data_IF_995320645062
#
_entry.id   IF_995320645062
#
_cell.length_a   1.000
_cell.length_b   1.000
_cell.length_c   1.000
_cell.angle_alpha   90.00
_cell.angle_beta   90.00
_cell.angle_gamma   90.00
#
_symmetry.space_group_name_H-M   'P 1'
#
loop_
_entity.id
_entity.type
_entity.pdbx_description
1 polymer ?
#
# COMPACT_ATOMS: atom_id res chain seq x y z
N UNK A 1 -29.42 -47.72 -8.60
CA UNK A 1 -27.97 -47.23 -9.53
C UNK A 1 -27.60 -46.35 -9.09
N UNK A 2 -26.05 -46.44 -8.44
CA UNK A 2 -25.36 -45.24 -8.39
C UNK A 2 -24.69 -44.05 -8.94
N UNK A 3 -25.09 -42.89 -8.75
CA UNK A 3 -25.41 -41.92 -9.74
C UNK A 3 -23.35 -41.83 -9.76
N UNK A 4 -22.36 -41.68 -10.47
CA UNK A 4 -21.10 -41.32 -10.30
C UNK A 4 -20.74 -40.12 -9.69
N UNK A 5 -19.56 -40.74 -9.10
CA UNK A 5 -18.47 -39.50 -8.61
C UNK A 5 -17.71 -39.00 -9.83
N UNK A 6 -18.34 -37.78 -10.66
CA UNK A 6 -17.29 -37.13 -10.73
C UNK A 6 -16.16 -36.24 -10.20
N UNK A 7 -15.19 -37.43 -10.70
CA UNK A 7 -13.84 -37.38 -10.17
C UNK A 7 -13.45 -36.35 -11.69
N UNK A 8 -13.55 -34.64 -11.68
CA UNK A 8 -12.68 -34.11 -12.53
C UNK A 8 -11.56 -33.51 -11.45
N UNK A 9 -10.85 -34.37 -11.73
CA UNK A 9 -9.33 -33.75 -11.44
C UNK A 9 -8.89 -32.92 -12.07
N UNK A 10 -9.28 -32.09 -11.08
CA UNK A 10 -9.23 -29.92 -11.23
C UNK A 10 -7.58 -30.32 -11.99
N UNK A 11 -7.24 -29.94 -13.29
CA UNK A 11 -6.14 -29.47 -14.08
C UNK A 11 -5.26 -28.59 -13.21
N UNK A 12 -4.33 -28.94 -11.80
CA UNK A 12 -3.66 -27.91 -11.12
C UNK A 12 -2.48 -27.35 -11.93
N UNK A 13 -2.04 -28.12 -12.59
CA UNK A 13 -0.55 -27.53 -13.28
C UNK A 13 -1.05 -26.04 -13.94
N UNK A 14 -1.90 -25.06 -14.35
CA UNK A 14 -2.26 -23.85 -14.53
C UNK A 14 -2.29 -23.06 -13.19
N UNK A 15 -2.50 -23.19 -12.25
CA UNK A 15 -2.71 -22.49 -10.92
C UNK A 15 -1.20 -23.08 -10.34
N UNK A 16 -0.61 -23.71 -10.12
CA UNK A 16 0.76 -24.38 -9.67
C UNK A 16 1.86 -23.28 -10.59
N UNK A 17 1.67 -23.34 -12.04
CA UNK A 17 2.83 -22.78 -12.42
C UNK A 17 2.76 -20.73 -12.32
N UNK A 18 1.73 -21.01 -12.14
CA UNK A 18 1.44 -18.93 -11.61
C UNK A 18 2.13 -18.87 -10.67
N UNK A 19 1.77 -19.81 -9.54
CA UNK A 19 2.52 -19.68 -8.27
C UNK A 19 3.78 -19.75 -8.12
N UNK A 20 4.57 -21.12 -9.07
CA UNK A 20 6.17 -20.68 -8.98
C UNK A 20 6.43 -19.23 -10.09
N UNK A 21 5.98 -18.62 -11.01
CA UNK A 21 6.05 -17.45 -11.22
C UNK A 21 5.71 -16.38 -10.53
N UNK A 22 5.03 -16.40 -9.31
CA UNK A 22 4.74 -15.64 -8.18
C UNK A 22 5.77 -15.83 -7.18
N UNK A 23 6.12 -16.70 -6.57
CA UNK A 23 7.10 -17.43 -6.05
C UNK A 23 8.47 -16.40 -6.54
N UNK A 24 9.14 -17.03 -8.31
CA UNK A 24 9.96 -16.64 -8.84
C UNK A 24 9.96 -15.18 -8.87
N UNK A 25 8.73 -14.61 -9.34
CA UNK A 25 9.16 -12.91 -9.05
C UNK A 25 9.73 -12.15 -8.13
N UNK A 26 9.24 -12.74 -7.13
CA UNK A 26 9.25 -12.04 -5.51
C UNK A 26 10.92 -12.64 -5.16
N UNK A 27 11.14 -13.94 -5.40
CA UNK A 27 12.50 -14.29 -5.44
C UNK A 27 13.12 -13.47 -5.97
N UNK A 28 13.19 -13.14 -7.25
CA UNK A 28 13.93 -12.44 -7.97
C UNK A 28 14.11 -11.11 -8.00
N UNK A 29 13.26 -10.39 -7.65
CA UNK A 29 12.85 -9.08 -7.11
C UNK A 29 13.73 -9.12 -5.84
N UNK A 30 13.68 -10.10 -4.85
CA UNK A 30 14.51 -10.30 -3.43
C UNK A 30 15.79 -10.57 -3.77
N UNK A 31 15.84 -11.38 -4.74
CA UNK A 31 17.47 -11.50 -5.40
C UNK A 31 18.31 -10.43 -5.72
N UNK A 32 17.76 -9.55 -6.88
CA UNK A 32 18.01 -8.30 -7.35
C UNK A 32 18.37 -7.55 -6.27
N UNK A 33 17.19 -7.24 -5.19
CA UNK A 33 17.30 -6.27 -4.24
C UNK A 33 18.40 -6.88 -3.55
N UNK A 34 18.77 -7.64 -3.09
CA UNK A 34 19.91 -8.46 -2.04
C UNK A 34 21.00 -8.42 -3.24
N UNK A 35 21.46 -8.90 -4.07
CA UNK A 35 22.78 -9.87 -4.52
C UNK A 35 23.24 -8.93 -5.67
N UNK A 36 22.21 -7.93 -6.53
CA UNK A 36 22.72 -7.06 -7.59
C UNK A 36 22.83 -6.12 -6.83
N UNK A 37 24.09 -4.81 -6.94
CA UNK A 37 24.77 -3.72 -7.09
C UNK A 37 23.31 -2.48 -7.39
N UNK A 38 22.07 -3.13 -7.59
CA UNK A 38 20.80 -2.24 -7.66
C UNK A 38 20.96 -1.35 -6.25
N UNK A 39 21.45 -2.12 -5.13
CA UNK A 39 21.43 -1.18 -3.66
C UNK A 39 22.09 0.15 -4.15
N UNK A 40 23.03 0.40 -4.51
CA UNK A 40 23.87 1.36 -5.18
C UNK A 40 23.20 2.12 -6.13
N UNK A 41 22.48 1.45 -7.05
CA UNK A 41 21.50 2.12 -7.86
C UNK A 41 20.15 3.06 -6.97
N UNK A 42 19.42 2.36 -6.09
CA UNK A 42 18.62 3.13 -4.76
C UNK A 42 19.27 3.51 -3.88
N UNK A 43 20.76 4.04 -3.80
CA UNK A 43 20.87 4.95 -3.12
C UNK A 43 20.32 6.57 -2.93
N UNK A 44 20.27 7.24 -2.19
CA UNK A 44 20.18 8.70 -2.51
C UNK A 44 20.49 9.22 -3.20
N UNK A 45 21.96 9.30 -3.50
CA UNK A 45 22.74 9.89 -4.43
C UNK A 45 22.83 9.57 -5.91
N UNK A 46 22.85 8.24 -6.21
CA UNK A 46 22.26 7.77 -7.46
C UNK A 46 21.20 7.80 -8.02
N UNK A 47 19.78 8.00 -7.30
CA UNK A 47 18.97 8.32 -7.63
C UNK A 47 18.67 9.72 -7.76
N UNK A 48 19.08 10.71 -6.74
CA UNK A 48 19.30 11.96 -7.13
C UNK A 48 19.87 12.38 -7.88
N UNK A 49 21.21 11.80 -8.50
CA UNK A 49 22.04 12.20 -9.84
C UNK A 49 20.99 11.74 -11.24
N UNK A 50 20.31 10.76 -10.91
CA UNK A 50 19.84 10.12 -12.17
C UNK A 50 18.56 11.12 -12.66
N UNK A 51 17.65 11.87 -11.16
CA UNK A 51 16.87 12.61 -11.47
C UNK A 51 17.29 14.11 -11.64
N UNK A 52 18.52 14.58 -11.47
CA UNK A 52 19.13 16.12 -12.09
C UNK A 52 19.43 15.91 -13.39
N UNK A 53 20.05 14.80 -14.46
CA UNK A 53 19.72 14.60 -15.61
C UNK A 53 18.85 13.74 -16.19
N UNK A 54 17.67 13.67 -15.78
CA UNK A 54 16.71 13.75 -16.01
C UNK A 54 15.55 15.25 -16.71
N UNK A 55 15.94 15.98 -15.88
CA UNK A 55 15.38 17.37 -15.80
C UNK A 55 14.17 17.54 -15.06
N UNK A 56 13.42 18.06 -16.79
CA UNK A 56 12.17 18.47 -16.75
C UNK A 56 11.36 17.50 -16.39
N UNK A 57 12.02 15.87 -16.79
CA UNK A 57 11.14 14.18 -16.76
C UNK A 57 11.00 14.05 -14.87
N UNK A 58 11.78 14.67 -14.39
CA UNK A 58 12.61 14.15 -13.38
C UNK A 58 10.86 13.93 -12.11
N UNK A 59 9.91 14.33 -11.98
CA UNK A 59 8.68 13.81 -11.03
C UNK A 59 8.02 12.57 -12.11
N UNK A 60 7.98 12.69 -13.42
CA UNK A 60 7.81 11.08 -14.37
C UNK A 60 8.38 9.84 -13.90
N UNK A 61 9.53 10.46 -13.77
CA UNK A 61 11.06 9.43 -13.75
C UNK A 61 10.88 8.42 -12.41
N UNK A 62 10.44 9.59 -11.50
CA UNK A 62 10.57 9.32 -9.90
C UNK A 62 9.24 8.73 -9.47
N UNK A 63 8.07 8.59 -9.95
CA UNK A 63 6.86 8.31 -10.22
C UNK A 63 6.94 6.72 -10.29
N UNK A 64 7.94 6.30 -12.14
CA UNK A 64 8.05 5.33 -12.36
C UNK A 64 8.89 4.25 -11.41
N UNK A 65 9.93 5.19 -10.68
CA UNK A 65 10.75 4.33 -9.89
C UNK A 65 10.29 4.05 -8.71
N UNK A 66 9.52 4.70 -7.76
CA UNK A 66 8.79 4.19 -6.95
C UNK A 66 7.92 3.35 -7.52
N UNK A 67 7.32 3.06 -8.01
CA UNK A 67 6.09 2.00 -8.37
C UNK A 67 6.98 0.90 -8.67
N UNK A 68 8.35 1.02 -9.47
CA UNK A 68 8.55 0.21 -9.64
C UNK A 68 9.77 -0.97 -8.67
N UNK A 69 9.66 0.00 -7.75
CA UNK A 69 10.38 0.09 -5.98
C UNK A 69 9.58 -0.93 -5.76
N UNK A 70 7.96 -0.18 -5.22
CA UNK A 70 7.44 -1.08 -4.52
C UNK A 70 6.79 -2.74 -5.22
N UNK A 71 6.87 -2.68 -6.48
CA UNK A 71 6.91 -3.83 -7.02
C UNK A 71 7.57 -4.73 -6.28
N UNK A 72 8.91 -4.37 -6.54
CA UNK A 72 10.53 -4.88 -5.86
C UNK A 72 10.37 -5.11 -4.58
N UNK A 73 9.66 -4.90 -3.70
CA UNK A 73 9.56 -4.87 -2.71
C UNK A 73 10.09 -3.94 -1.78
N UNK A 74 10.71 -3.18 -2.37
CA UNK A 74 11.46 -1.99 -1.72
C UNK A 74 10.49 -1.21 -0.69
N UNK A 75 10.84 -0.69 0.14
CA UNK A 75 9.97 -0.13 1.48
C UNK A 75 9.75 1.38 0.50
N UNK A 76 8.23 1.69 0.18
CA UNK A 76 7.59 2.96 0.57
C UNK A 76 7.48 4.16 1.25
N UNK A 77 8.31 3.92 2.16
CA UNK A 77 9.02 5.10 3.39
C UNK A 77 10.55 5.77 2.69
N UNK A 78 11.14 4.71 2.05
CA UNK A 78 12.84 5.48 1.66
C UNK A 78 12.35 6.16 0.52
N UNK A 79 11.39 6.14 -0.74
CA UNK A 79 10.99 7.07 -1.64
C UNK A 79 10.41 7.90 -1.22
N UNK A 80 9.24 7.74 -0.08
CA UNK A 80 8.52 8.79 0.72
C UNK A 80 9.39 10.11 1.14
N UNK A 81 10.95 9.27 1.53
CA UNK A 81 11.71 10.54 2.21
C UNK A 81 12.67 11.24 1.02
N UNK A 82 13.04 10.41 0.19
CA UNK A 82 13.14 10.70 -1.16
C UNK A 82 12.86 12.16 -2.10
N UNK A 83 11.76 11.69 -2.17
CA UNK A 83 10.50 12.58 -2.68
C UNK A 83 10.39 14.01 -2.26
N UNK A 84 10.26 13.62 -0.73
CA UNK A 84 10.25 15.23 -0.31
C UNK A 84 11.32 15.76 -0.08
N UNK A 85 12.37 14.95 0.09
CA UNK A 85 14.38 15.39 -0.27
C UNK A 85 14.57 16.81 -1.25
N UNK A 86 14.00 15.98 -2.42
CA UNK A 86 14.12 16.44 -4.12
C UNK A 86 13.54 17.50 -4.34
N UNK A 87 11.50 17.36 -3.98
CA UNK A 87 11.19 18.35 -4.63
C UNK A 87 10.48 19.39 -3.80
N UNK A 88 10.80 18.76 -2.46
CA UNK A 88 10.10 19.51 -1.54
C UNK A 88 9.29 19.58 -1.27
N UNK A 89 8.56 19.71 0.19
CA UNK A 89 7.05 19.22 0.73
C UNK A 89 5.66 18.76 0.46
N UNK A 90 5.63 20.46 -0.48
CA UNK A 90 4.44 20.12 -1.49
C UNK A 90 4.30 19.11 -2.64
N UNK A 91 5.43 19.50 -3.39
CA UNK A 91 5.89 18.60 -4.71
C UNK A 91 6.18 17.29 -4.66
N UNK A 92 7.07 17.20 -3.39
CA UNK A 92 7.36 15.69 -3.25
C UNK A 92 6.25 14.91 -2.65
N UNK A 93 5.29 15.69 -1.56
CA UNK A 93 3.93 15.17 -1.57
C UNK A 93 3.25 14.30 -2.52
N UNK A 94 3.11 15.44 -3.60
CA UNK A 94 2.46 14.56 -5.01
C UNK A 94 2.63 13.57 -5.78
N UNK A 95 4.32 13.74 -5.90
CA UNK A 95 4.63 12.86 -6.61
C UNK A 95 4.70 11.38 -5.63
N UNK A 96 5.08 11.44 -4.16
CA UNK A 96 5.45 10.34 -3.19
C UNK A 96 3.70 9.47 -3.63
N UNK A 97 2.62 10.43 -3.53
CA UNK A 97 1.11 10.24 -3.71
C UNK A 97 0.67 9.50 -4.61
N UNK A 98 1.40 10.24 -5.55
CA UNK A 98 1.06 9.56 -7.27
C UNK A 98 1.81 8.26 -7.30
N UNK A 99 3.17 7.66 -6.77
CA UNK A 99 4.13 7.33 -7.16
C UNK A 99 3.83 5.57 -6.26
N UNK A 100 2.86 6.18 -5.38
CA UNK A 100 2.61 5.02 -3.92
C UNK A 100 0.85 4.87 -4.42
N UNK A 101 0.49 5.40 -5.39
CA UNK A 101 -0.90 4.93 -6.17
C UNK A 101 -0.66 4.01 -7.23
N UNK A 102 0.40 4.45 -7.60
CA UNK A 102 0.80 3.49 -9.43
C UNK A 102 1.13 2.34 -8.52
N UNK A 103 2.63 1.91 -8.18
CA UNK A 103 2.84 1.21 -7.20
C UNK A 103 2.33 0.33 -6.67
N UNK A 104 0.90 0.36 -5.59
CA UNK A 104 0.23 -0.24 -4.90
C UNK A 104 -0.68 -0.74 -6.02
N UNK A 105 -1.53 -0.13 -7.37
CA UNK A 105 -2.30 -0.28 -7.83
C UNK A 105 -1.26 -1.98 -8.93
N UNK A 106 -0.03 -1.83 -9.03
CA UNK A 106 0.76 -2.10 -10.28
C UNK A 106 1.00 -3.54 -9.21
N UNK A 107 1.36 -4.26 -7.69
CA UNK A 107 1.60 -5.08 -6.95
C UNK A 107 0.38 -5.44 -6.63
N UNK A 108 -0.96 -5.12 -6.64
CA UNK A 108 -2.11 -5.37 -6.49
C UNK A 108 -2.60 -6.18 -7.71
N UNK A 109 -2.37 -5.87 -9.28
CA UNK A 109 -2.45 -6.70 -10.28
C UNK A 109 -1.75 -7.90 -10.75
N UNK A 110 0.02 -7.75 -10.34
CA UNK A 110 0.80 -8.71 -10.02
C UNK A 110 0.42 -9.84 -8.99
N UNK A 111 -0.29 -9.46 -7.76
CA UNK A 111 -1.01 -10.33 -6.78
C UNK A 111 -2.11 -10.72 -7.27
N UNK A 112 -3.17 -10.19 -8.20
CA UNK A 112 -4.49 -10.61 -8.89
C UNK A 112 -3.81 -11.58 -9.71
N UNK A 113 -3.29 -11.73 -10.68
CA UNK A 113 -2.76 -12.73 -12.32
C UNK A 113 -2.30 -13.42 -12.00
N UNK A 114 -1.15 -13.30 -11.03
CA UNK A 114 -0.24 -14.45 -10.78
C UNK A 114 -0.19 -15.52 -9.24
N UNK A 115 -0.56 -14.66 -8.58
CA UNK A 115 -0.86 -15.01 -6.79
C UNK A 115 -2.13 -15.69 -6.83
N UNK A 116 -3.19 -14.32 -7.31
CA UNK A 116 -4.70 -15.56 -6.84
C UNK A 116 -4.77 -16.95 -6.86
N UNK A 117 -4.55 -17.32 -8.23
CA UNK A 117 -5.03 -18.89 -8.27
C UNK A 117 -4.50 -19.66 -8.03
N UNK A 118 -2.90 -19.55 -7.47
CA UNK A 118 -2.34 -20.53 -6.70
C UNK A 118 -2.64 -20.35 -4.99
N UNK A 119 -3.04 -19.51 -4.70
CA UNK A 119 -3.45 -19.22 -3.01
C UNK A 119 -4.67 -19.70 -3.29
N UNK A 120 -5.57 -19.68 -4.12
CA UNK A 120 -7.01 -20.35 -4.28
C UNK A 120 -6.88 -22.41 -4.41
N UNK A 121 -5.58 -22.91 -4.72
CA UNK A 121 -5.42 -24.10 -4.89
C UNK A 121 -4.42 -24.75 -3.65
N UNK A 122 -4.02 -23.51 -2.75
CA UNK A 122 -3.46 -23.96 -1.57
C UNK A 122 -4.30 -24.07 -0.32
N UNK A 123 -4.89 -23.02 -0.16
CA UNK A 123 -5.57 -22.55 0.79
C UNK A 123 -7.33 -22.09 0.99
N UNK A 124 -7.89 -22.93 -0.07
CA UNK A 124 -8.86 -22.21 -0.37
C UNK A 124 -9.89 -21.74 0.38
N UNK A 125 -10.33 -22.87 1.63
CA UNK A 125 -11.08 -22.89 2.46
C UNK A 125 -10.40 -21.73 3.16
N UNK A 126 -9.49 -21.41 3.48
CA UNK A 126 -9.28 -19.84 4.73
C UNK A 126 -9.52 -18.70 3.76
N UNK A 127 -9.08 -19.23 2.80
CA UNK A 127 -9.10 -18.04 1.64
C UNK A 127 -10.53 -17.76 1.19
N UNK A 128 -11.37 -18.11 1.16
CA UNK A 128 -13.00 -17.74 1.18
C UNK A 128 -13.55 -17.24 2.10
N UNK A 129 -13.26 -17.77 3.85
CA UNK A 129 -13.10 -16.96 4.54
C UNK A 129 -12.86 -15.52 4.65
N UNK A 130 -11.58 -14.91 4.14
CA UNK A 130 -11.15 -14.00 4.18
C UNK A 130 -11.99 -13.08 3.18
N UNK A 131 -12.02 -13.60 1.95
CA UNK A 131 -12.97 -13.77 0.58
C UNK A 131 -14.33 -12.87 1.00
N UNK A 132 -15.15 -13.61 1.70
CA UNK A 132 -16.69 -13.17 1.96
C UNK A 132 -16.25 -12.15 3.03
N UNK A 133 -15.30 -11.54 3.49
CA UNK A 133 -15.07 -10.61 4.95
C UNK A 133 -15.06 -9.82 3.84
N UNK A 134 -14.14 -9.91 2.79
CA UNK A 134 -13.61 -8.64 1.92
C UNK A 134 -14.93 -8.40 1.43
N UNK A 135 -15.22 -9.31 0.91
CA UNK A 135 -15.94 -9.03 -0.69
C UNK A 135 -17.37 -7.68 -0.07
N UNK A 136 -17.66 -7.96 0.80
CA UNK A 136 -18.96 -7.30 1.51
C UNK A 136 -18.26 -5.33 1.68
N UNK A 137 -17.05 -5.34 1.73
CA UNK A 137 -16.84 -4.07 2.77
C UNK A 137 -15.21 -3.61 2.40
N UNK A 138 -15.15 -4.04 0.89
CA UNK A 138 -13.76 -3.93 0.35
C UNK A 138 -13.04 -2.82 0.47
N UNK A 139 -13.86 -1.67 0.29
CA UNK A 139 -13.03 -0.16 0.51
C UNK A 139 -13.41 0.10 2.08
N UNK A 140 -13.74 0.28 2.71
CA UNK A 140 -13.48 0.14 4.26
C UNK A 140 -12.37 -1.12 4.94
N UNK A 141 -12.90 -2.55 4.43
CA UNK A 141 -11.26 -3.06 5.32
C UNK A 141 -10.10 -1.95 4.57
N UNK A 142 -9.81 -1.99 3.36
CA UNK A 142 -8.51 -1.76 2.79
C UNK A 142 -8.28 0.01 3.84
N UNK A 143 -9.11 0.52 3.64
CA UNK A 143 -9.03 1.69 4.55
C UNK A 143 -8.60 1.51 5.91
N UNK A 144 -9.15 0.71 6.52
CA UNK A 144 -9.01 0.09 7.88
C UNK A 144 -7.46 -0.17 8.09
N UNK A 145 -6.96 -1.58 7.10
CA UNK A 145 -5.64 -1.70 7.35
C UNK A 145 -4.75 -0.78 7.06
N UNK A 146 -4.80 0.23 6.54
CA UNK A 146 -3.83 1.50 6.05
C UNK A 146 -3.97 2.25 7.25
N UNK A 147 -4.90 2.70 7.82
CA UNK A 147 -5.07 3.17 8.86
C UNK A 147 -4.44 3.13 10.21
N UNK A 148 -4.73 1.31 10.45
CA UNK A 148 -3.73 0.58 11.56
C UNK A 148 -2.12 0.74 10.58
N UNK A 149 -1.52 1.61 9.74
CA UNK A 149 -0.17 0.95 9.47
C UNK A 149 0.01 0.04 9.36
N UNK A 150 -0.54 -1.16 8.41
CA UNK A 150 -0.18 -2.12 7.91
C UNK A 150 1.24 -1.89 7.02
N UNK A 151 2.35 -3.17 6.73
CA UNK A 151 2.75 -2.77 6.36
C UNK A 151 2.90 -2.75 4.49
N UNK A 152 3.18 -1.40 4.27
CA UNK A 152 2.55 -1.21 2.70
C UNK A 152 2.37 -2.05 1.85
N UNK A 153 3.99 -2.94 1.27
CA UNK A 153 3.91 -3.49 0.35
C UNK A 153 3.12 -4.77 0.33
N UNK A 154 3.59 -5.81 1.77
CA UNK A 154 2.72 -6.93 1.85
C UNK A 154 1.00 -6.45 1.82
N UNK A 155 0.78 -5.26 1.80
CA UNK A 155 -0.59 -5.25 1.97
C UNK A 155 -1.19 -5.27 0.36
N UNK A 156 -0.47 -4.49 -0.55
CA UNK A 156 -0.40 -4.41 -1.77
C UNK A 156 -0.60 -5.56 -2.57
N UNK A 157 0.29 -6.59 -2.42
CA UNK A 157 0.06 -7.89 -3.05
C UNK A 157 -0.94 -8.76 -2.53
N UNK A 158 -1.10 -8.68 -1.10
CA UNK A 158 -1.94 -9.38 -0.40
C UNK A 158 -3.52 -9.11 -0.91
N UNK A 159 -3.97 -8.09 -0.71
CA UNK A 159 -5.06 -7.48 -1.07
C UNK A 159 -5.49 -7.85 -2.76
N UNK A 160 -4.33 -8.24 -3.58
CA UNK A 160 -4.19 -8.58 -5.15
C UNK A 160 -4.86 -10.31 -5.25
N UNK A 161 -4.40 -10.53 -4.01
CA UNK A 161 -4.78 -12.03 -3.65
C UNK A 161 -6.62 -12.29 -3.41
N UNK A 162 -6.81 -11.26 -2.81
CA UNK A 162 -8.51 -11.57 -2.29
C UNK A 162 -9.20 -11.43 -3.42
N UNK A 163 -10.44 -11.30 -3.24
CA UNK A 163 -11.72 -10.97 -3.45
C UNK A 163 -11.84 -9.40 -3.95
N UNK A 164 -11.15 -8.66 -3.35
CA UNK A 164 -11.47 -6.72 -3.08
C UNK A 164 -12.00 -6.66 -4.69
N UNK A 165 -12.66 -5.49 -4.37
CA UNK A 165 -12.21 -4.97 -6.21
C UNK A 165 -11.55 -3.79 -6.31
N UNK A 166 -10.99 -3.32 -7.54
CA UNK A 166 -9.53 -2.96 -7.84
C UNK A 166 -10.11 -1.40 -7.41
N UNK A 167 -11.16 -0.64 -7.88
CA UNK A 167 -11.61 0.24 -7.24
C UNK A 167 -11.68 0.88 -5.84
N UNK A 168 -12.40 -0.33 -5.19
CA UNK A 168 -12.15 -0.62 -3.44
C UNK A 168 -10.95 -0.33 -2.86
N UNK A 169 -10.14 -0.93 -3.37
CA UNK A 169 -8.97 -1.09 -3.40
C UNK A 169 -8.02 0.18 -3.47
N UNK A 170 -7.86 0.75 -4.71
CA UNK A 170 -7.67 1.80 -5.14
C UNK A 170 -7.58 3.13 -4.15
N UNK A 171 -9.24 3.53 -4.16
CA UNK A 171 -9.49 4.24 -3.47
C UNK A 171 -9.70 4.65 -1.95
N UNK A 172 -9.81 2.98 -1.41
CA UNK A 172 -9.38 2.91 0.14
C UNK A 172 -8.22 3.12 0.39
N UNK A 173 -6.98 3.23 -0.46
CA UNK A 173 -5.49 3.31 -0.39
C UNK A 173 -5.02 4.85 -0.56
N UNK A 174 -6.14 5.24 -1.83
CA UNK A 174 -5.63 6.86 -1.74
C UNK A 174 -6.27 7.48 -0.91
N UNK A 175 -7.51 7.03 -0.32
CA UNK A 175 -8.26 8.15 1.02
C UNK A 175 -7.03 7.77 2.52
N UNK A 176 -7.01 6.47 2.54
CA UNK A 176 -5.77 6.29 3.52
C UNK A 176 -4.60 6.64 3.60
N UNK A 177 -3.98 6.88 2.72
CA UNK A 177 -2.32 7.61 2.51
C UNK A 177 -2.73 8.90 2.90
N UNK A 178 -4.24 9.51 2.09
CA UNK A 178 -4.37 11.29 2.34
C UNK A 178 -4.84 11.36 4.41
N UNK A 179 -5.33 10.50 4.39
CA UNK A 179 -5.81 10.13 6.08
C UNK A 179 -4.63 10.29 6.85
N UNK A 180 -3.76 9.12 6.79
CA UNK A 180 -2.77 9.03 7.20
C UNK A 180 -1.64 10.12 7.16
N UNK A 181 -1.61 11.03 6.24
CA UNK A 181 -0.79 11.74 6.03
C UNK A 181 -1.38 13.53 6.71
N UNK A 182 -2.24 13.60 6.50
CA UNK A 182 -2.86 14.16 6.97
C UNK A 182 -2.81 14.50 8.82
N UNK A 183 -3.04 13.06 9.69
CA UNK A 183 -3.03 13.07 10.74
C UNK A 183 -1.13 13.26 10.92
N UNK A 184 -0.24 13.09 10.27
CA UNK A 184 1.04 13.12 11.17
C UNK A 184 1.63 14.06 10.83
N UNK A 185 0.89 14.98 9.49
CA UNK A 185 1.77 16.32 9.40
C UNK A 185 1.05 17.48 10.51
N UNK A 186 -0.11 17.16 10.46
CA UNK A 186 -1.24 18.16 11.83
C UNK A 186 -0.23 17.52 13.28
N UNK A 187 0.01 16.23 13.51
CA UNK A 187 0.69 15.90 14.71
C UNK A 187 2.25 16.38 14.89
N UNK A 188 2.71 16.51 13.68
CA UNK A 188 4.29 16.55 13.92
C UNK A 188 4.41 18.25 13.30
N UNK A 189 3.35 19.29 13.01
CA UNK A 189 3.59 20.95 13.11
C UNK A 189 3.39 21.07 14.89
N UNK A 190 2.18 20.27 15.43
CA UNK A 190 2.00 20.50 16.61
C UNK A 190 3.37 20.14 17.69
N UNK A 191 4.08 19.04 17.23
CA UNK A 191 4.94 18.48 17.93
C UNK A 191 6.43 20.00 17.68
N UNK A 192 6.85 20.46 16.32
CA UNK A 192 7.78 20.95 16.03
C UNK A 192 7.35 22.53 16.56
N UNK A 193 6.34 22.92 17.35
CA UNK A 193 5.77 24.39 17.58
C UNK A 193 6.14 24.15 19.01
N UNK A 194 5.62 23.13 19.78
CA UNK A 194 5.59 22.50 21.28
C UNK A 194 7.58 22.50 21.57
N UNK A 195 8.01 22.08 20.80
CA UNK A 195 9.65 21.47 20.75
C UNK A 195 10.33 22.68 20.04
N UNK A 196 10.29 23.87 19.45
CA UNK A 196 10.57 25.15 19.21
C UNK A 196 10.32 26.09 20.36
N UNK A 197 9.24 26.15 20.82
CA UNK A 197 8.36 27.11 22.37
C UNK A 197 9.06 26.61 23.89
N UNK A 198 9.59 25.22 24.01
CA UNK A 198 9.66 25.07 25.08
C UNK A 198 8.67 24.87 25.79
N UNK A 199 7.53 25.32 25.15
CA UNK A 199 6.47 25.38 26.41
C UNK A 199 5.43 24.23 26.72
N UNK A 200 5.65 23.53 26.95
CA UNK A 200 5.06 22.05 27.53
C UNK A 200 3.50 21.96 27.61
N UNK A 201 2.81 23.21 27.99
CA UNK A 201 1.88 23.30 27.78
C UNK A 201 0.78 23.55 27.06
N UNK A 202 1.19 23.68 25.80
CA UNK A 202 1.18 23.88 24.40
C UNK A 202 0.51 22.72 23.75
N UNK A 203 0.87 21.41 23.91
CA UNK A 203 0.17 20.15 24.05
C UNK A 203 -1.50 19.80 24.75
N UNK A 204 -1.48 20.85 25.55
CA UNK A 204 -3.17 20.86 25.73
C UNK A 204 -3.59 22.00 25.23
N UNK A 205 -3.34 22.65 23.84
CA UNK A 205 -4.04 23.46 23.55
C UNK A 205 -5.21 22.96 22.42
N UNK A 206 -6.45 23.18 22.41
CA UNK A 206 -7.25 23.04 21.48
C UNK A 206 -7.10 22.48 20.17
N UNK A 207 -6.34 22.36 19.37
CA UNK A 207 -5.70 22.42 18.02
C UNK A 207 -4.80 21.04 18.13
N UNK A 208 -4.23 20.84 19.60
CA UNK A 208 -4.04 19.29 19.46
C UNK A 208 -4.74 18.15 19.82
N UNK A 209 -5.91 18.70 20.75
CA UNK A 209 -6.79 18.03 21.06
C UNK A 209 -7.80 17.59 19.83
N UNK A 210 -7.83 19.00 19.07
CA UNK A 210 -8.66 18.49 17.93
C UNK A 210 -8.44 17.70 16.46
N UNK A 211 -6.63 18.21 16.61
CA UNK A 211 -6.24 17.14 16.00
C UNK A 211 -5.84 15.29 16.14
N UNK A 212 -5.70 15.13 17.42
CA UNK A 212 -5.78 14.37 18.42
C UNK A 212 -7.58 13.70 17.90
N UNK A 213 -8.67 14.73 18.50
CA UNK A 213 -9.74 14.10 18.24
C UNK A 213 -9.86 13.75 16.69
N UNK A 214 -9.65 14.51 15.53
CA UNK A 214 -9.53 13.92 14.36
C UNK A 214 -8.79 12.63 14.13
N UNK A 215 -7.50 12.44 14.48
CA UNK A 215 -7.12 11.38 14.42
C UNK A 215 -7.76 9.93 15.37
N UNK A 216 -8.32 9.90 16.53
CA UNK A 216 -9.42 9.04 17.06
C UNK A 216 -10.82 8.93 16.16
N UNK A 217 -11.46 10.25 15.46
CA UNK A 217 -11.81 10.27 14.76
C UNK A 217 -12.07 9.56 12.87
N UNK A 218 -10.53 9.60 12.98
CA UNK A 218 -10.58 9.13 11.71
C UNK A 218 -10.71 7.04 11.69
N UNK A 219 -10.45 7.00 13.39
CA UNK A 219 -10.72 5.62 13.42
C UNK A 219 -12.15 5.39 13.63
N UNK A 220 -13.23 6.09 13.52
CA UNK A 220 -14.66 5.81 13.94
C UNK A 220 -15.14 6.00 12.88
N UNK A 221 -14.40 6.78 11.55
CA UNK A 221 -14.85 7.14 10.52
C UNK A 221 -15.73 5.75 9.69
N UNK A 222 -14.67 4.61 9.79
CA UNK A 222 -15.28 3.19 9.21
C UNK A 222 -16.32 2.80 10.09
N UNK A 223 -16.61 3.19 11.00
CA UNK A 223 -17.81 2.68 12.06
C UNK A 223 -19.17 3.78 12.06
N UNK A 224 -18.97 4.61 11.56
CA UNK A 224 -19.72 5.82 11.12
C UNK A 224 -20.40 5.30 9.91
N UNK A 225 -19.59 5.02 8.83
CA UNK A 225 -20.01 4.29 7.58
C UNK A 225 -21.30 2.74 7.88
N UNK A 226 -20.37 1.96 9.03
CA UNK A 226 -21.67 0.95 9.33
C UNK A 226 -22.79 1.72 10.05
N UNK A 227 -22.88 2.65 10.46
CA UNK A 227 -24.46 2.71 11.07
C UNK A 227 -25.56 3.68 10.21
N UNK A 228 -25.14 3.76 8.76
CA UNK A 228 -25.86 4.69 7.84
C UNK A 228 -26.83 3.71 6.73
N UNK A 229 -26.84 2.69 6.73
CA UNK A 229 -27.35 1.50 5.48
C UNK A 229 -27.20 2.01 4.32
N UNK A 230 -25.69 2.67 3.71
CA UNK A 230 -24.98 2.45 2.79
C UNK A 230 -24.13 0.74 2.32
N UNK A 231 -24.73 -0.06 3.49
CA UNK A 231 -24.01 -1.27 3.89
C UNK A 231 -25.00 -2.69 3.62
N UNK A 232 -25.55 -2.40 3.05
CA UNK A 232 -26.42 -3.90 2.60
C UNK A 232 -26.00 -4.26 1.09
#
# INVERSE_FOLDING_TARGET
>A
MVHECDGKGKNLRGPVIKGILFFAFLAAALYFVRFTQAKDFFTPQALTRFLEEVGFWAPLAYILVYAAGVCLLVPGTFFSFLGVALFGGYKGFIYVYLGAMAGSAAAFWIGRTLGRDFAASLIGEKLKKYDEAIERNGFATVLYLRLIHFPFTPMNFGMGLTRVKFRDYFWGTGWGILVGVFIFTFFLGTLREVWAGGDWGRLISPKVFFSLGLFVFSFFIPKLLKGKGILE
#
